data_IF_300455186265
#
_entry.id   IF_300455186265
#
_cell.length_a   1.000
_cell.length_b   1.000
_cell.length_c   1.000
_cell.angle_alpha   90.00
_cell.angle_beta   90.00
_cell.angle_gamma   90.00
#
_symmetry.space_group_name_H-M   'P 1'
#
loop_
_entity.id
_entity.type
_entity.pdbx_description
1 polymer ?
#
# COMPACT_ATOMS: atom_id res chain seq x y z
N UNK A 1 -23.61 15.68 61.94
CA UNK A 1 -23.07 16.04 60.56
C UNK A 1 -21.98 15.90 60.28
N UNK A 2 -21.72 14.36 60.18
CA UNK A 2 -22.27 13.94 58.90
C UNK A 2 -21.16 14.72 57.60
N UNK A 3 -20.36 14.17 56.63
CA UNK A 3 -19.65 14.44 55.11
C UNK A 3 -18.88 16.08 55.41
N UNK A 4 -17.72 16.22 55.45
CA UNK A 4 -16.60 16.48 55.16
C UNK A 4 -15.31 16.37 54.87
N UNK A 5 -15.25 15.11 54.89
CA UNK A 5 -14.44 14.22 53.97
C UNK A 5 -14.30 13.55 53.11
N UNK A 6 -14.54 14.18 51.76
CA UNK A 6 -14.60 12.95 50.22
C UNK A 6 -14.31 13.92 49.13
N UNK A 7 -13.62 14.92 49.38
CA UNK A 7 -13.26 16.29 48.31
C UNK A 7 -12.13 16.03 47.84
N UNK A 8 -10.87 14.91 47.98
CA UNK A 8 -9.58 15.36 47.56
C UNK A 8 -9.28 13.91 47.31
N UNK A 9 -9.88 13.18 46.28
CA UNK A 9 -9.31 11.88 45.36
C UNK A 9 -10.16 12.17 44.20
N UNK A 10 -10.09 13.29 43.26
CA UNK A 10 -10.42 13.11 42.25
C UNK A 10 -9.28 14.30 40.95
N UNK A 11 -8.12 13.69 41.87
CA UNK A 11 -7.06 14.88 40.98
C UNK A 11 -6.59 13.55 40.19
N UNK A 12 -6.59 13.41 38.81
CA UNK A 12 -5.92 13.36 37.85
C UNK A 12 -5.76 11.55 37.69
N UNK A 13 -6.86 11.64 36.89
CA UNK A 13 -6.87 10.31 35.71
C UNK A 13 -7.09 10.80 34.68
N UNK A 14 -6.51 12.02 34.32
CA UNK A 14 -6.15 12.10 33.45
C UNK A 14 -5.60 11.12 32.02
N UNK A 15 -6.13 9.98 31.55
CA UNK A 15 -5.52 9.15 31.45
C UNK A 15 -4.73 9.92 29.96
N UNK A 16 -3.76 10.34 29.29
CA UNK A 16 -3.35 10.57 28.27
C UNK A 16 -3.44 8.79 27.60
N UNK A 17 -4.24 8.65 26.80
CA UNK A 17 -4.20 7.70 25.91
C UNK A 17 -3.51 8.70 24.95
N UNK A 18 -2.36 8.44 24.78
CA UNK A 18 -1.26 8.65 23.69
C UNK A 18 -1.40 7.55 23.07
N UNK A 19 -2.77 7.55 22.32
CA UNK A 19 -2.45 6.51 21.07
C UNK A 19 -1.09 6.44 20.36
N UNK A 20 -0.23 5.27 20.90
CA UNK A 20 0.70 5.01 20.33
C UNK A 20 0.08 4.79 18.44
N UNK A 21 0.29 5.82 17.74
CA UNK A 21 0.43 5.96 16.31
C UNK A 21 1.44 4.97 16.59
N UNK A 22 1.61 3.49 15.94
CA UNK A 22 2.86 2.50 15.30
C UNK A 22 3.36 3.70 14.46
N UNK A 23 5.10 3.35 14.61
CA UNK A 23 5.72 4.42 13.53
C UNK A 23 5.62 3.15 12.26
N UNK A 24 5.57 2.90 11.40
CA UNK A 24 5.54 2.82 10.21
C UNK A 24 7.21 2.15 9.65
N UNK A 25 7.28 1.00 10.03
CA UNK A 25 8.52 0.26 9.64
C UNK A 25 9.64 0.35 8.45
N UNK A 26 10.66 -0.25 8.11
CA UNK A 26 10.80 -0.92 6.84
C UNK A 26 10.32 -2.37 7.11
N UNK A 27 10.67 -3.13 8.11
CA UNK A 27 10.00 -4.53 8.73
C UNK A 27 8.53 -4.69 8.02
N UNK A 28 8.06 -3.59 9.09
CA UNK A 28 6.42 -3.58 8.47
C UNK A 28 5.77 -3.67 7.56
N UNK A 29 6.59 -2.80 6.33
CA UNK A 29 5.73 -2.75 4.64
C UNK A 29 6.92 -4.01 4.37
N UNK A 30 7.50 -4.19 4.14
CA UNK A 30 7.92 -5.59 3.57
C UNK A 30 6.97 -7.13 4.36
N UNK A 31 7.12 -7.06 4.99
CA UNK A 31 6.21 -7.96 5.99
C UNK A 31 4.53 -7.72 5.20
N UNK A 32 4.05 -6.80 4.87
CA UNK A 32 2.62 -6.48 4.15
C UNK A 32 2.59 -6.78 3.14
N UNK A 33 3.89 -6.47 1.84
CA UNK A 33 4.11 -7.29 0.53
C UNK A 33 4.12 -8.45 0.22
N UNK A 34 4.59 -9.02 1.44
CA UNK A 34 5.31 -10.62 1.47
C UNK A 34 3.76 -11.44 1.77
N UNK A 35 2.72 -11.14 2.70
CA UNK A 35 1.90 -11.09 3.29
C UNK A 35 0.72 -11.07 1.95
N UNK A 36 0.97 -10.55 0.65
CA UNK A 36 -0.14 -10.67 -0.57
C UNK A 36 0.80 -11.67 -1.60
N UNK A 37 1.41 -12.18 -1.17
CA UNK A 37 2.29 -13.11 -2.35
C UNK A 37 1.69 -14.29 -2.47
N UNK A 38 0.97 -14.22 -3.61
CA UNK A 38 -0.20 -15.59 -4.02
C UNK A 38 0.47 -16.32 -4.81
N UNK A 39 1.19 -17.32 -4.94
CA UNK A 39 1.56 -18.54 -5.64
C UNK A 39 1.34 -19.66 -5.92
N UNK A 40 0.96 -20.61 -6.45
CA UNK A 40 0.97 -22.25 -6.43
C UNK A 40 1.85 -22.68 -6.13
N UNK A 41 3.17 -22.10 -6.34
CA UNK A 41 4.57 -22.60 -6.41
C UNK A 41 5.63 -22.04 -6.25
N UNK A 42 6.53 -22.10 -5.80
CA UNK A 42 7.78 -21.02 -5.63
C UNK A 42 8.70 -20.42 -7.34
N UNK A 43 7.64 -21.26 -8.23
CA UNK A 43 8.08 -20.79 -9.45
C UNK A 43 6.98 -20.59 -10.69
N UNK A 44 6.07 -20.16 -9.69
CA UNK A 44 4.96 -19.52 -10.87
C UNK A 44 4.53 -18.50 -10.29
N UNK A 45 4.35 -17.46 -10.77
CA UNK A 45 4.30 -15.86 -10.93
C UNK A 45 2.23 -16.10 -11.33
N UNK A 46 1.66 -15.48 -10.51
CA UNK A 46 -0.36 -15.33 -10.96
C UNK A 46 -0.29 -14.06 -11.21
N UNK A 47 0.33 -13.23 -11.82
CA UNK A 47 -0.14 -12.08 -12.50
C UNK A 47 -1.69 -11.43 -12.24
N UNK A 48 -1.62 -10.39 -11.44
CA UNK A 48 -3.03 -9.51 -11.25
C UNK A 48 -3.54 -10.17 -9.86
N UNK A 49 -3.20 -11.33 -9.62
CA UNK A 49 -3.40 -12.09 -8.24
C UNK A 49 -2.93 -11.57 -7.05
N UNK A 50 -3.79 -10.92 -5.87
CA UNK A 50 -3.72 -10.22 -4.41
C UNK A 50 -2.59 -8.80 -4.85
N UNK A 51 -3.22 -8.51 -6.20
CA UNK A 51 -1.99 -7.29 -6.85
C UNK A 51 -2.40 -6.12 -5.36
N UNK A 52 -1.40 -5.16 -5.51
CA UNK A 52 -2.07 -3.98 -4.67
C UNK A 52 -2.09 -3.12 -5.78
N UNK A 53 -3.75 -2.42 -5.82
CA UNK A 53 -4.09 -1.60 -7.14
C UNK A 53 -4.23 -0.11 -7.07
N UNK A 54 -4.14 0.35 -8.12
CA UNK A 54 -4.01 2.07 -8.02
C UNK A 54 -5.19 2.75 -8.93
N UNK A 55 -5.70 3.22 -8.50
CA UNK A 55 -6.64 3.91 -9.83
C UNK A 55 -5.72 4.73 -10.59
N UNK A 56 -6.19 4.60 -12.11
CA UNK A 56 -5.08 5.14 -12.95
C UNK A 56 -6.21 5.59 -14.08
N UNK A 57 -7.36 6.28 -13.81
CA UNK A 57 -8.35 6.79 -14.75
C UNK A 57 -7.52 8.51 -14.65
N UNK A 58 -7.63 8.82 -16.18
CA UNK A 58 -6.53 9.20 -16.69
C UNK A 58 -5.03 9.77 -16.13
N UNK A 59 -4.38 8.59 -16.22
CA UNK A 59 -3.17 8.47 -16.33
C UNK A 59 -2.79 8.65 -14.74
N UNK A 60 -3.53 9.14 -13.89
CA UNK A 60 -3.80 9.28 -11.90
C UNK A 60 -2.39 8.88 -11.90
N UNK A 61 -2.42 7.41 -12.05
CA UNK A 61 -1.10 6.57 -11.33
C UNK A 61 0.27 7.09 -11.58
N UNK A 62 0.39 7.71 -13.14
CA UNK A 62 1.67 8.12 -12.84
C UNK A 62 1.78 9.90 -13.06
N UNK A 63 0.98 10.56 -12.88
CA UNK A 63 0.83 11.68 -12.90
C UNK A 63 0.61 12.59 -11.82
N UNK A 64 0.02 11.90 -10.66
CA UNK A 64 -0.56 12.58 -9.62
C UNK A 64 1.16 12.40 -8.63
N UNK A 65 1.10 13.59 -7.65
CA UNK A 65 1.82 13.65 -6.50
C UNK A 65 1.73 12.39 -5.32
N UNK A 66 0.26 12.05 -5.56
CA UNK A 66 0.06 11.14 -4.10
C UNK A 66 -0.54 10.42 -5.08
N UNK A 67 -0.39 8.68 -4.82
CA UNK A 67 -0.99 7.60 -5.05
C UNK A 67 -1.65 6.73 -3.98
N UNK A 68 -2.83 6.17 -4.19
CA UNK A 68 -3.37 4.68 -2.78
C UNK A 68 -2.90 3.39 -3.73
N UNK A 69 -2.29 3.20 -2.73
CA UNK A 69 -2.24 1.59 -3.56
C UNK A 69 -3.17 0.55 -1.93
N UNK A 70 -4.23 -0.01 -2.59
CA UNK A 70 -5.06 -0.93 -1.87
C UNK A 70 -4.81 -2.15 -2.06
N UNK A 71 -5.19 -2.94 -0.78
CA UNK A 71 -5.16 -4.18 -1.06
C UNK A 71 -6.23 -4.90 -2.06
N UNK A 72 -6.11 -6.28 -2.84
CA UNK A 72 -7.39 -6.37 -3.81
C UNK A 72 -8.62 -6.01 -3.69
N UNK A 73 -8.79 -6.81 -2.62
CA UNK A 73 -10.18 -7.04 -1.84
C UNK A 73 -10.89 -5.90 -1.82
N UNK A 74 -10.32 -5.04 -0.99
CA UNK A 74 -10.91 -3.82 -0.43
C UNK A 74 -11.13 -2.76 -1.73
N UNK A 75 -10.16 -2.86 -2.84
CA UNK A 75 -9.88 -2.22 -4.18
C UNK A 75 -11.50 -2.56 -4.53
N UNK A 76 -11.52 -3.64 -4.68
CA UNK A 76 -13.27 -4.33 -5.70
C UNK A 76 -14.27 -4.03 -4.78
N UNK A 77 -14.27 -4.08 -3.64
CA UNK A 77 -15.56 -4.10 -2.73
C UNK A 77 -16.01 -2.37 -2.64
N UNK A 78 -14.55 -1.51 -2.70
CA UNK A 78 -14.74 0.04 -2.53
C UNK A 78 -15.22 0.50 -4.04
N UNK A 79 -15.04 -0.38 -5.21
CA UNK A 79 -15.35 0.07 -6.43
C UNK A 79 -14.41 1.03 -6.77
N UNK A 80 -13.29 1.63 -6.43
CA UNK A 80 -12.61 2.80 -6.37
C UNK A 80 -12.37 3.19 -7.95
N UNK A 81 -12.16 1.99 -9.08
CA UNK A 81 -12.08 2.58 -10.67
C UNK A 81 -11.86 2.01 -11.31
N UNK A 82 -11.95 1.71 -12.47
CA UNK A 82 -11.87 0.60 -14.27
C UNK A 82 -10.61 0.71 -14.00
N UNK A 83 -10.15 1.86 -14.46
CA UNK A 83 -8.64 1.70 -14.94
C UNK A 83 -7.76 1.54 -14.33
N UNK A 84 -7.05 0.39 -14.29
CA UNK A 84 -6.05 0.30 -12.69
C UNK A 84 -4.44 0.10 -12.96
N UNK A 85 -3.64 0.18 -11.90
CA UNK A 85 -2.42 0.08 -12.26
C UNK A 85 -2.02 -1.11 -10.89
N UNK A 86 -1.45 -2.47 -11.01
CA UNK A 86 -1.53 -3.22 -9.92
C UNK A 86 -0.14 -4.12 -9.79
N UNK A 87 0.28 -3.49 -8.41
CA UNK A 87 1.79 -4.04 -8.19
C UNK A 87 1.49 -5.55 -7.73
N UNK A 88 1.70 -6.92 -8.38
CA UNK A 88 1.70 -8.51 -8.39
C UNK A 88 3.01 -8.63 -7.71
N UNK A 89 3.38 -8.71 -6.26
CA UNK A 89 4.39 -8.84 -5.84
C UNK A 89 4.64 -10.99 -5.61
N UNK A 90 5.83 -11.21 -6.64
CA UNK A 90 6.13 -12.95 -6.42
C UNK A 90 7.43 -12.89 -5.43
N UNK A 91 8.06 -11.67 -4.74
CA UNK A 91 9.35 -12.00 -3.80
C UNK A 91 8.42 -10.97 -2.94
N UNK A 92 9.11 -10.31 -1.46
CA UNK A 92 9.01 -9.28 -0.55
C UNK A 92 9.22 -8.12 -1.11
N UNK A 93 10.65 -8.23 -2.26
CA UNK A 93 11.05 -6.60 -2.47
C UNK A 93 11.00 -6.79 -4.11
N UNK A 94 10.24 -7.61 -4.88
CA UNK A 94 10.02 -7.51 -6.31
C UNK A 94 8.35 -7.62 -6.85
N UNK A 95 8.00 -7.24 -7.32
CA UNK A 95 6.25 -6.98 -8.29
C UNK A 95 6.46 -6.80 -9.46
N UNK A 96 5.44 -7.30 -10.25
CA UNK A 96 4.89 -6.84 -11.75
C UNK A 96 3.77 -5.72 -11.63
N UNK A 97 4.52 -4.67 -12.64
CA UNK A 97 3.83 -3.69 -12.38
C UNK A 97 2.60 -4.16 -13.85
N UNK A 98 1.24 -4.31 -13.48
CA UNK A 98 0.60 -4.42 -14.21
C UNK A 98 -0.79 -3.59 -14.52
N UNK A 99 -1.43 -2.90 -15.83
CA UNK A 99 -2.54 -2.24 -16.22
C UNK A 99 -3.82 -2.80 -16.60
N UNK A 100 -4.42 -2.75 -16.26
CA UNK A 100 -5.72 -3.51 -16.44
C UNK A 100 -6.89 -2.38 -16.42
N UNK A 101 -8.33 -3.22 -17.23
CA UNK A 101 -9.41 -2.47 -17.39
C UNK A 101 -10.37 -3.31 -17.17
N UNK A 102 -11.43 -3.13 -16.46
CA UNK A 102 -12.33 -3.92 -15.39
C UNK A 102 -13.83 -3.79 -15.90
N UNK A 103 -14.42 -2.39 -16.45
CA UNK A 103 -15.52 -2.02 -16.58
C UNK A 103 -16.01 -2.34 -17.90
N UNK A 104 -15.27 -2.73 -19.24
CA UNK A 104 -15.45 -2.65 -20.39
C UNK A 104 -15.67 -4.38 -20.91
N UNK A 105 -16.26 -4.58 -21.07
CA UNK A 105 -16.41 -5.96 -21.38
C UNK A 105 -16.33 -6.48 -22.84
N UNK A 106 -15.17 -7.89 -23.04
CA UNK A 106 -14.62 -8.56 -22.31
C UNK A 106 -13.35 -7.32 -20.96
N UNK A 107 -12.97 -7.48 -20.19
CA UNK A 107 -12.05 -7.04 -19.42
C UNK A 107 -10.74 -7.19 -20.13
N UNK A 108 -9.83 -5.96 -20.09
CA UNK A 108 -8.78 -6.11 -20.76
C UNK A 108 -7.27 -5.69 -19.90
N UNK A 109 -6.24 -6.40 -20.61
CA UNK A 109 -5.04 -6.20 -19.54
C UNK A 109 -3.51 -6.06 -20.45
N UNK A 110 -2.92 -5.18 -20.02
CA UNK A 110 -1.58 -5.34 -21.07
C UNK A 110 -0.41 -6.45 -20.84
N UNK A 111 -0.27 -7.52 -21.65
CA UNK A 111 0.39 -8.09 -21.59
C UNK A 111 1.60 -8.20 -20.82
N UNK A 112 2.07 -8.18 -19.95
CA UNK A 112 3.27 -7.99 -19.13
C UNK A 112 4.47 -8.54 -19.55
N UNK A 113 5.54 -7.50 -19.96
CA UNK A 113 6.80 -8.30 -20.45
C UNK A 113 7.78 -7.84 -19.74
N UNK A 114 9.24 -8.02 -20.25
CA UNK A 114 10.44 -7.93 -19.07
C UNK A 114 10.66 -6.52 -18.28
N UNK A 115 10.14 -5.16 -19.15
CA UNK A 115 10.37 -3.91 -18.77
C UNK A 115 9.08 -3.67 -17.60
N UNK A 116 7.98 -4.39 -17.05
CA UNK A 116 7.37 -4.71 -15.99
C UNK A 116 7.66 -5.27 -14.85
N UNK A 117 8.58 -5.77 -15.15
CA UNK A 117 9.26 -6.24 -13.62
C UNK A 117 10.35 -5.14 -12.51
N UNK A 118 9.89 -5.33 -11.38
CA UNK A 118 9.94 -4.14 -10.83
C UNK A 118 10.88 -4.78 -9.53
N UNK A 119 11.83 -3.73 -8.50
CA UNK A 119 12.21 -4.30 -7.52
C UNK A 119 12.14 -2.77 -6.48
N UNK A 120 11.64 -3.05 -5.30
CA UNK A 120 11.73 -2.27 -4.50
C UNK A 120 12.79 -2.23 -3.39
N UNK A 121 13.45 -0.39 -2.87
CA UNK A 121 14.33 -0.48 -1.74
C UNK A 121 13.71 0.35 -0.46
N UNK A 122 13.58 0.07 0.58
CA UNK A 122 12.81 0.81 1.68
C UNK A 122 14.17 1.42 2.33
N UNK A 123 14.20 2.89 2.80
CA UNK A 123 15.12 3.27 3.37
C UNK A 123 14.63 4.30 4.26
N UNK A 124 14.98 4.24 5.37
CA UNK A 124 14.68 5.34 6.92
C UNK A 124 15.57 6.61 6.37
N UNK A 125 15.31 8.00 6.03
CA UNK A 125 16.03 9.00 6.33
C UNK A 125 15.31 9.99 6.65
N UNK A 126 15.83 11.22 7.32
CA UNK A 126 14.80 12.22 8.05
C UNK A 126 13.67 12.47 6.98
N UNK A 127 13.03 13.05 8.25
CA UNK A 127 11.19 12.94 7.83
C UNK A 127 10.48 11.98 6.97
N UNK A 128 11.05 10.59 7.47
CA UNK A 128 10.38 9.23 7.17
C UNK A 128 11.34 7.57 6.18
N UNK A 129 10.09 7.00 6.07
CA UNK A 129 10.65 6.13 5.06
C UNK A 129 9.97 6.07 3.79
N UNK A 130 11.05 6.01 3.15
CA UNK A 130 11.20 6.17 1.57
C UNK A 130 11.25 4.68 1.09
N UNK A 131 10.73 4.98 -0.46
CA UNK A 131 10.20 3.56 -1.10
C UNK A 131 10.97 3.96 -2.29
N UNK A 132 11.90 3.33 -3.37
CA UNK A 132 12.31 3.54 -4.70
C UNK A 132 11.78 2.18 -5.26
N UNK A 133 11.43 2.57 -6.53
CA UNK A 133 11.27 1.32 -7.11
C UNK A 133 12.16 1.10 -8.65
N UNK A 134 12.60 0.05 -8.94
CA UNK A 134 13.88 -0.31 -10.00
C UNK A 134 13.35 -1.18 -10.79
N UNK A 135 13.47 -0.80 -12.13
CA UNK A 135 13.03 -1.73 -13.21
C UNK A 135 13.89 -2.43 -13.55
N UNK A 136 13.96 -4.03 -13.08
CA UNK A 136 14.96 -4.81 -13.37
C UNK A 136 15.35 -5.12 -14.49
N UNK A 137 14.76 -4.91 -15.67
CA UNK A 137 15.06 -5.22 -17.11
C UNK A 137 16.32 -4.34 -17.40
N UNK A 138 16.12 -2.76 -16.97
CA UNK A 138 16.72 -1.98 -17.83
C UNK A 138 17.98 -1.78 -16.39
N UNK A 139 18.71 -2.56 -16.26
CA UNK A 139 19.92 -3.14 -15.00
C UNK A 139 19.79 -2.47 -13.83
N UNK A 140 18.34 -2.29 -13.37
CA UNK A 140 17.86 -1.89 -12.23
C UNK A 140 17.53 -0.02 -11.94
N UNK A 141 17.56 0.18 -13.29
CA UNK A 141 17.81 1.92 -12.99
C UNK A 141 16.62 2.28 -12.33
N UNK A 142 16.66 3.27 -11.65
CA UNK A 142 15.73 4.31 -10.84
C UNK A 142 14.69 4.43 -11.56
N UNK A 143 13.48 4.51 -10.84
CA UNK A 143 11.56 5.01 -11.86
C UNK A 143 11.28 5.84 -10.92
N UNK A 144 11.11 5.39 -9.49
CA UNK A 144 10.89 6.59 -8.75
C UNK A 144 11.02 6.52 -7.13
N UNK A 145 10.97 7.42 -6.43
CA UNK A 145 11.13 7.10 -5.02
C UNK A 145 9.84 7.88 -4.49
N UNK A 146 8.93 7.27 -3.11
CA UNK A 146 7.98 7.97 -2.84
C UNK A 146 8.91 7.87 -1.45
N UNK A 147 8.16 9.13 -0.94
CA UNK A 147 7.48 9.24 1.01
C UNK A 147 6.81 8.66 1.49
N UNK A 148 6.81 7.18 1.55
CA UNK A 148 5.63 6.14 2.45
C UNK A 148 4.92 7.43 3.48
N UNK A 149 3.47 8.11 3.49
CA UNK A 149 2.85 8.87 4.24
C UNK A 149 2.23 8.03 4.94
N UNK A 150 1.52 6.69 4.96
CA UNK A 150 0.94 6.42 5.68
C UNK A 150 0.37 4.74 5.40
N UNK A 151 0.01 3.88 6.17
CA UNK A 151 -0.58 2.56 5.83
C UNK A 151 -1.81 2.21 6.86
N UNK A 152 -3.23 2.51 6.54
CA UNK A 152 -4.26 2.62 7.09
C UNK A 152 -4.51 1.88 6.59
N UNK A 153 -6.05 1.09 7.38
CA UNK A 153 -6.81 0.65 7.95
C UNK A 153 -7.90 0.63 7.20
N UNK A 154 -8.64 0.40 6.26
CA UNK A 154 -9.89 0.85 5.89
C UNK A 154 -11.00 -0.27 5.59
N UNK A 155 -12.72 0.21 5.76
CA UNK A 155 -13.57 -0.81 5.72
C UNK A 155 -14.58 -0.32 4.78
N UNK A 156 -14.50 -0.80 3.75
CA UNK A 156 -15.94 -0.60 2.64
C UNK A 156 -16.72 -1.91 2.45
N UNK A 157 -18.20 -1.33 2.58
CA UNK A 157 -19.30 -2.58 3.40
C UNK A 157 -18.56 -3.48 4.44
N UNK A 158 -18.51 -5.00 4.29
CA UNK A 158 -17.91 -6.05 4.80
C UNK A 158 -16.43 -6.27 5.18
N UNK A 159 -15.74 -5.58 3.61
CA UNK A 159 -14.51 -5.81 3.50
C UNK A 159 -13.53 -4.82 4.48
N UNK A 160 -12.43 -5.05 5.21
CA UNK A 160 -11.80 -4.57 5.72
C UNK A 160 -10.01 -5.01 4.89
N UNK A 161 -9.70 -4.04 5.16
CA UNK A 161 -8.37 -4.19 3.99
C UNK A 161 -7.52 -2.81 3.98
N UNK A 162 -6.09 -2.90 3.96
CA UNK A 162 -5.14 -1.69 3.96
C UNK A 162 -4.91 -1.08 2.78
N UNK A 163 -4.69 0.39 2.50
CA UNK A 163 -4.31 1.35 1.66
C UNK A 163 -2.90 1.78 2.25
N UNK A 164 -2.02 1.71 1.71
CA UNK A 164 -0.68 2.17 1.26
C UNK A 164 -0.58 3.89 0.29
N UNK A 165 -0.17 4.72 1.32
CA UNK A 165 -0.89 5.88 0.54
C UNK A 165 1.20 6.36 0.19
N UNK A 166 1.25 7.17 -0.71
CA UNK A 166 2.53 7.04 -1.53
C UNK A 166 3.08 8.53 -1.63
N UNK A 167 3.52 9.59 -1.82
CA UNK A 167 4.13 10.75 -2.05
C UNK A 167 5.29 10.97 -3.12
N UNK A 168 5.12 11.00 -4.54
CA UNK A 168 6.25 10.74 -4.73
C UNK A 168 7.34 12.02 -4.48
N UNK A 169 8.79 11.65 -4.65
CA UNK A 169 9.46 12.91 -4.58
C UNK A 169 10.38 13.44 -6.01
N UNK A 170 10.02 14.63 -6.54
CA UNK A 170 10.02 15.09 -7.66
C UNK A 170 12.04 15.26 -7.73
#
# INVERSE_FOLDING_TARGET
>A
MKIVLSFFILAITFSTALGQQKMLTKASVFKLFKASIEQESKKSIMIGHNAWLSCNKDSAYFNNDTIRLYENRLYETANVCCDRVGWTFWKKDSFILQESQICKEPPTGIVTDGKDYYSIKIEEREGGLYLSTFNTYDGNKLIETFLIKSLDEEKHGKELGKVLTLVRIK
#
